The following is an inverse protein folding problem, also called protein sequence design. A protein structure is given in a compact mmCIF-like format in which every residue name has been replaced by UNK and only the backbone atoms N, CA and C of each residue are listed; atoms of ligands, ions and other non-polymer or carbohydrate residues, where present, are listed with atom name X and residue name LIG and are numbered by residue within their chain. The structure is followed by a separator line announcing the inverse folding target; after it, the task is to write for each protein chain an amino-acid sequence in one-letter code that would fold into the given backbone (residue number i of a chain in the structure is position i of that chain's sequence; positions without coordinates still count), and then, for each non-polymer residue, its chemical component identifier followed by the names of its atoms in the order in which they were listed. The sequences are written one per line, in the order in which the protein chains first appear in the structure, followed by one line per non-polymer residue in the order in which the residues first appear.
data_IF_417816310642
#
_entry.id   IF_417816310642
#
_cell.length_a   1.000
_cell.length_b   1.000
_cell.length_c   1.000
_cell.angle_alpha   90.00
_cell.angle_beta   90.00
_cell.angle_gamma   90.00
#
_symmetry.space_group_name_H-M   'P 1'
#
loop_
_entity.id
_entity.type
_entity.pdbx_description
1 polymer ?
#
# COMPACT_ATOMS: atom_id res chain seq x y z
N UNK A 1 5.90 31.79 4.59
CA UNK A 1 6.43 30.36 5.89
C UNK A 1 6.36 29.63 4.55
N UNK A 2 7.56 29.04 4.71
CA UNK A 2 8.25 28.26 4.09
C UNK A 2 7.43 26.99 3.84
N UNK A 3 6.89 26.47 2.90
CA UNK A 3 6.10 25.72 2.68
C UNK A 3 7.10 24.52 2.97
N UNK A 4 6.68 23.90 3.69
CA UNK A 4 7.32 22.62 4.09
C UNK A 4 6.67 21.38 3.39
N UNK A 5 7.61 20.83 2.30
CA UNK A 5 7.59 19.86 1.68
C UNK A 5 7.28 18.39 2.23
N UNK A 6 5.43 18.02 2.26
CA UNK A 6 5.10 17.04 2.79
C UNK A 6 6.04 15.88 3.07
N UNK A 7 6.78 15.22 3.90
CA UNK A 7 7.70 14.09 3.41
C UNK A 7 7.17 12.93 3.21
N UNK A 8 5.70 12.60 3.15
CA UNK A 8 5.25 11.42 2.65
C UNK A 8 5.94 11.23 0.98
N UNK A 9 5.95 12.28 0.64
CA UNK A 9 5.76 12.89 -1.08
C UNK A 9 7.33 12.23 -1.35
N UNK A 10 8.20 12.96 -0.31
CA UNK A 10 9.85 12.56 -0.74
C UNK A 10 9.97 11.32 -0.32
N UNK A 11 9.53 10.56 0.69
CA UNK A 11 9.64 9.37 0.72
C UNK A 11 8.76 8.44 -0.05
N UNK A 12 7.59 8.57 -0.11
CA UNK A 12 7.28 8.06 -2.02
C UNK A 12 7.89 7.86 -3.11
N UNK A 13 8.84 9.06 -3.56
CA UNK A 13 9.79 9.10 -4.25
C UNK A 13 10.85 8.31 -4.08
N UNK A 14 11.72 8.61 -3.35
CA UNK A 14 12.64 7.83 -2.76
C UNK A 14 12.30 5.93 -3.22
N UNK A 15 11.16 5.54 -2.15
CA UNK A 15 10.15 3.85 -2.85
C UNK A 15 10.01 3.63 -4.38
N UNK A 16 9.60 4.56 -5.01
CA UNK A 16 9.33 4.92 -6.36
C UNK A 16 10.84 3.91 -7.29
N UNK A 17 11.92 5.50 -6.58
CA UNK A 17 12.75 4.59 -7.43
C UNK A 17 13.03 3.64 -7.03
N UNK A 18 13.44 3.01 -5.75
CA UNK A 18 13.89 1.83 -5.24
C UNK A 18 13.80 0.82 -6.16
N UNK A 19 12.40 0.92 -6.11
CA UNK A 19 11.29 -0.20 -7.03
C UNK A 19 11.93 -0.57 -8.46
N UNK A 20 11.72 1.05 -9.02
CA UNK A 20 12.24 0.83 -10.40
C UNK A 20 13.83 0.40 -10.43
N UNK A 21 14.98 0.07 -9.34
CA UNK A 21 16.04 -0.77 -9.51
C UNK A 21 15.90 -1.78 -9.34
N UNK A 22 15.07 -2.41 -8.26
CA UNK A 22 14.43 -3.84 -8.33
C UNK A 22 13.95 -4.46 -9.69
N UNK A 23 13.07 -3.69 -10.13
CA UNK A 23 12.63 -3.77 -11.66
C UNK A 23 14.01 -4.17 -12.25
N UNK A 24 14.74 -3.16 -12.72
CA UNK A 24 15.98 -3.21 -13.42
C UNK A 24 17.29 -4.23 -13.16
N UNK A 25 17.11 -4.74 -11.66
CA UNK A 25 17.89 -6.29 -11.49
C UNK A 25 17.37 -7.41 -11.52
N UNK A 26 15.70 -7.38 -11.61
CA UNK A 26 14.82 -8.44 -11.68
C UNK A 26 15.04 -8.92 -13.42
N UNK A 27 14.73 -8.07 -13.84
CA UNK A 27 15.37 -8.17 -15.68
C UNK A 27 16.42 -9.02 -16.34
N UNK A 28 17.40 -7.89 -15.62
CA UNK A 28 18.61 -8.98 -15.37
C UNK A 28 18.95 -10.21 -14.92
N UNK A 29 18.00 -10.45 -13.61
CA UNK A 29 18.13 -11.62 -13.25
C UNK A 29 17.53 -12.76 -13.95
N UNK A 30 16.31 -12.08 -14.99
CA UNK A 30 15.84 -13.61 -15.83
C UNK A 30 16.68 -13.64 -17.32
N UNK A 31 17.60 -12.56 -17.36
CA UNK A 31 18.88 -12.59 -18.33
C UNK A 31 19.68 -13.38 -18.29
N UNK A 32 19.53 -13.86 -17.24
CA UNK A 32 20.57 -14.91 -16.86
C UNK A 32 20.48 -16.01 -16.44
N UNK A 33 21.62 -17.27 -17.01
CA UNK A 33 21.18 -18.77 -16.26
C UNK A 33 21.04 -19.03 -15.07
N UNK A 34 20.09 -20.29 -14.96
CA UNK A 34 19.75 -20.71 -13.47
C UNK A 34 20.87 -21.02 -13.08
N UNK A 35 22.12 -21.85 -13.48
CA UNK A 35 22.79 -22.06 -12.65
C UNK A 35 23.80 -20.61 -12.77
N UNK A 36 23.50 -20.09 -12.83
CA UNK A 36 24.87 -18.37 -12.82
C UNK A 36 24.74 -18.39 -11.38
N UNK A 37 26.15 -18.14 -10.61
CA UNK A 37 26.48 -17.72 -8.91
C UNK A 37 26.04 -15.66 -9.75
N UNK A 38 25.96 -15.13 -10.62
CA UNK A 38 25.33 -13.63 -10.51
C UNK A 38 24.20 -13.61 -10.25
N UNK A 39 23.25 -14.75 -10.89
CA UNK A 39 22.23 -14.80 -10.49
C UNK A 39 21.69 -15.29 -9.01
N UNK A 40 22.28 -15.90 -8.75
CA UNK A 40 21.97 -16.00 -6.86
C UNK A 40 22.36 -15.01 -6.72
N UNK A 41 23.08 -14.14 -6.67
CA UNK A 41 23.61 -12.84 -5.86
C UNK A 41 22.45 -12.04 -6.54
N UNK A 42 22.10 -11.90 -7.21
CA UNK A 42 21.14 -10.47 -7.49
C UNK A 42 19.77 -10.81 -6.76
N UNK A 43 19.59 -13.03 -6.36
CA UNK A 43 18.26 -12.80 -6.33
C UNK A 43 18.45 -12.86 -4.81
N UNK A 44 19.13 -12.88 -3.96
CA UNK A 44 19.51 -12.55 -2.69
C UNK A 44 19.72 -10.67 -2.44
N UNK A 45 19.85 -10.25 -3.39
CA UNK A 45 19.95 -8.54 -3.57
C UNK A 45 18.32 -8.03 -3.75
N UNK A 46 18.17 -8.25 -4.55
CA UNK A 46 16.34 -8.31 -4.88
C UNK A 46 16.05 -8.52 -3.46
N UNK A 47 15.76 -9.65 -3.14
CA UNK A 47 15.23 -9.99 -1.49
C UNK A 47 15.43 -9.06 -0.47
N UNK A 48 16.31 -8.69 -0.49
CA UNK A 48 16.72 -7.89 0.64
C UNK A 48 16.66 -6.06 -0.03
N UNK A 49 16.04 -5.87 -0.78
CA UNK A 49 15.79 -4.68 -1.42
C UNK A 49 13.74 -4.58 -1.29
N UNK A 50 13.52 -5.54 -1.61
CA UNK A 50 12.49 -5.87 -1.20
C UNK A 50 11.96 -5.41 0.59
N UNK A 51 12.66 -6.19 1.07
CA UNK A 51 12.75 -6.09 2.88
C UNK A 51 13.23 -5.01 2.95
N UNK A 52 13.95 -3.69 2.69
CA UNK A 52 14.06 -2.46 2.92
C UNK A 52 12.92 -1.60 2.35
N UNK A 53 12.38 -2.08 0.96
CA UNK A 53 11.14 -0.98 0.80
C UNK A 53 9.82 -1.53 1.55
N UNK A 54 9.49 -2.70 2.01
CA UNK A 54 8.59 -3.37 2.98
C UNK A 54 8.60 -2.52 4.54
N UNK A 55 10.01 -2.30 4.89
CA UNK A 55 9.89 -1.63 6.01
C UNK A 55 10.03 -0.42 6.35
N UNK A 56 10.28 0.05 5.25
CA UNK A 56 9.83 2.06 4.92
C UNK A 56 8.14 1.71 4.66
N UNK A 57 7.32 0.90 4.17
CA UNK A 57 6.23 1.03 3.56
C UNK A 57 5.35 0.96 4.89
N UNK A 58 5.87 0.12 5.52
CA UNK A 58 5.35 -0.15 7.34
C UNK A 58 5.22 1.20 8.05
N UNK A 59 6.69 1.79 8.11
CA UNK A 59 6.46 3.18 8.69
C UNK A 59 5.85 4.15 8.44
N UNK A 60 5.57 4.38 6.74
CA UNK A 60 4.77 5.08 6.69
C UNK A 60 3.19 4.71 6.82
N UNK A 61 3.14 3.80 6.63
CA UNK A 61 1.59 3.36 6.76
C UNK A 61 1.31 3.70 8.55
N UNK A 62 2.15 3.63 9.62
CA UNK A 62 2.47 4.19 10.73
C UNK A 62 2.10 5.55 10.79
N UNK A 63 2.72 6.43 9.76
CA UNK A 63 2.95 7.86 10.11
C UNK A 63 1.66 8.18 9.66
N UNK A 64 0.77 7.51 8.26
CA UNK A 64 -0.56 7.96 8.06
C UNK A 64 -1.83 7.35 9.06
N UNK A 65 -1.56 6.54 9.78
CA UNK A 65 -2.24 6.09 10.95
C UNK A 65 -2.38 7.36 11.80
N UNK A 66 -1.23 7.95 12.55
CA UNK A 66 -1.03 8.91 13.36
C UNK A 66 -1.53 10.03 13.06
N UNK A 67 -1.35 10.26 11.44
CA UNK A 67 -1.82 11.46 10.81
C UNK A 67 -3.10 11.85 10.90
N UNK A 68 -3.99 10.70 10.50
CA UNK A 68 -5.49 10.05 10.13
C UNK A 68 -6.39 10.19 11.63
N UNK A 69 -5.19 10.49 12.72
CA UNK A 69 -5.87 10.71 14.33
C UNK A 69 -6.31 12.40 14.24
N UNK A 70 -5.25 13.25 13.98
CA UNK A 70 -5.42 14.36 13.82
C UNK A 70 -5.19 15.28 12.61
N UNK A 71 -6.25 14.84 11.32
CA UNK A 71 -5.96 15.46 9.90
C UNK A 71 -5.82 17.07 9.85
N UNK A 72 -6.75 17.65 10.80
CA UNK A 72 -6.55 19.24 10.75
C UNK A 72 -5.52 19.67 11.28
N UNK A 73 -4.15 19.04 12.49
CA UNK A 73 -2.89 19.62 12.49
C UNK A 73 -2.20 19.50 11.47
N UNK A 74 -2.28 18.68 10.55
CA UNK A 74 -1.02 18.28 9.59
C UNK A 74 -1.98 18.79 7.70
N UNK A 75 -2.92 19.47 8.06
CA UNK A 75 -3.97 19.96 6.92
C UNK A 75 -4.25 18.98 5.55
N UNK A 76 -4.39 17.83 6.18
CA UNK A 76 -4.26 16.77 5.54
C UNK A 76 -6.26 16.28 5.52
N UNK A 77 -6.66 16.17 3.93
CA UNK A 77 -7.86 15.84 3.71
C UNK A 77 -8.25 14.29 3.85
N UNK A 78 -9.75 13.70 4.03
CA UNK A 78 -10.17 12.62 4.08
C UNK A 78 -9.30 11.87 2.66
N UNK A 79 -9.42 12.27 1.46
CA UNK A 79 -9.18 11.92 0.33
C UNK A 79 -8.02 11.39 0.30
N UNK A 80 -7.39 12.87 0.98
CA UNK A 80 -5.71 12.51 0.62
C UNK A 80 -4.98 11.27 1.84
N UNK A 81 -5.56 10.94 2.78
CA UNK A 81 -5.35 10.10 3.81
C UNK A 81 -5.55 8.98 2.70
N UNK A 82 -6.86 8.51 2.50
CA UNK A 82 -7.24 7.48 1.58
C UNK A 82 -6.33 7.12 0.11
N UNK A 83 -5.79 8.48 -0.24
CA UNK A 83 -5.01 8.19 -1.45
C UNK A 83 -3.83 7.18 -1.01
N UNK A 84 -3.30 7.70 0.13
CA UNK A 84 -1.92 7.39 0.89
C UNK A 84 -1.94 5.97 1.34
N UNK A 85 -2.88 5.47 1.99
CA UNK A 85 -3.22 4.24 2.32
C UNK A 85 -3.51 3.63 1.02
N UNK A 86 -4.30 3.46 -0.18
CA UNK A 86 -4.28 2.91 -1.54
C UNK A 86 -2.84 2.90 -1.82
N UNK A 87 -2.41 3.75 -2.24
CA UNK A 87 -0.84 3.76 -2.32
C UNK A 87 0.15 2.67 -1.98
N UNK A 88 0.42 3.07 -0.37
CA UNK A 88 0.84 1.87 0.54
C UNK A 88 0.52 0.57 0.55
N UNK A 89 -0.61 0.04 0.01
CA UNK A 89 -1.50 -1.00 -0.09
C UNK A 89 -0.91 -1.54 -1.28
N UNK A 90 -1.43 -0.85 -2.38
CA UNK A 90 -1.17 -1.17 -3.18
C UNK A 90 0.37 -2.09 -4.41
N UNK A 91 1.41 -0.91 -3.35
CA UNK A 91 2.60 -1.25 -3.61
C UNK A 91 3.17 -1.96 -2.67
N UNK A 92 2.45 -2.45 -1.44
CA UNK A 92 3.31 -3.20 -0.06
C UNK A 92 2.89 -4.98 -1.19
N UNK A 93 1.58 -5.31 -1.90
CA UNK A 93 1.18 -6.08 -2.37
C UNK A 93 2.25 -6.88 -3.50
N UNK A 94 2.63 -5.22 -4.13
CA UNK A 94 3.74 -5.86 -5.40
C UNK A 94 4.74 -6.16 -4.85
N UNK A 95 5.56 -5.64 -3.85
CA UNK A 95 6.71 -6.07 -3.26
C UNK A 95 6.84 -7.28 -2.74
N UNK A 96 5.89 -7.88 -2.44
CA UNK A 96 5.48 -9.49 -1.66
C UNK A 96 5.46 -9.92 -2.87
N UNK A 97 4.64 -9.86 -4.12
CA UNK A 97 4.87 -10.48 -5.29
C UNK A 97 6.38 -10.95 -5.48
N UNK A 98 7.15 -9.79 -6.12
CA UNK A 98 8.35 -9.95 -6.61
C UNK A 98 8.56 -11.00 -5.78
N UNK A 99 8.78 -10.91 -4.33
CA UNK A 99 9.97 -11.50 -3.08
C UNK A 99 9.57 -13.01 -3.47
N UNK A 100 7.90 -13.27 -3.59
CA UNK A 100 7.30 -14.70 -3.64
C UNK A 100 7.85 -15.26 -4.69
N UNK A 101 8.20 -14.79 -6.01
CA UNK A 101 8.63 -14.94 -7.05
C UNK A 101 10.02 -15.40 -7.32
N UNK A 102 11.00 -14.53 -6.44
CA UNK A 102 12.28 -14.35 -6.09
C UNK A 102 12.09 -16.27 -5.29
N UNK A 103 11.85 -15.88 -4.44
CA UNK A 103 12.15 -16.78 -3.55
C UNK A 103 11.35 -18.62 -4.19
N UNK A 104 10.99 -18.39 -5.13
CA UNK A 104 9.88 -19.41 -5.81
C UNK A 104 11.31 -20.08 -6.73
N UNK A 105 11.52 -19.37 -7.66
CA UNK A 105 12.63 -19.66 -8.59
C UNK A 105 13.99 -20.02 -7.92
N UNK A 106 14.70 -19.47 -6.77
CA UNK A 106 15.46 -19.32 -6.30
C UNK A 106 16.05 -20.52 -5.16
N UNK A 107 14.71 -21.26 -4.66
CA UNK A 107 14.33 -22.54 -4.19
C UNK A 107 14.54 -23.42 -4.96
N UNK A 108 13.57 -23.45 -6.53
CA UNK A 108 13.77 -24.25 -7.80
C UNK A 108 14.85 -24.68 -8.21
N UNK A 109 15.65 -24.47 -7.41
CA UNK A 109 17.27 -25.22 -8.23
C UNK A 109 17.80 -25.76 -7.49
N UNK A 110 17.74 -27.59 -7.61
CA UNK A 110 18.47 -28.46 -6.96
C UNK A 110 20.33 -28.14 -6.33
N UNK A 111 20.70 -28.22 -4.69
CA UNK A 111 21.56 -28.09 -4.50
C UNK A 111 22.83 -28.74 -5.09
N UNK A 112 23.28 -28.89 -5.71
CA UNK A 112 24.41 -29.66 -6.37
C UNK A 112 25.54 -29.62 -5.27
N UNK A 113 25.26 -30.71 -4.61
CA UNK A 113 26.96 -30.46 -3.46
C UNK A 113 28.12 -30.38 -4.14
N UNK A 114 28.34 -29.18 -3.75
CA UNK A 114 30.22 -29.07 -4.37
C UNK A 114 30.91 -29.93 -3.83
N UNK A 115 30.90 -31.05 -4.15
CA UNK A 115 32.16 -32.18 -3.65
C UNK A 115 32.92 -31.72 -4.88
N UNK A 116 34.29 -30.78 -3.62
CA UNK A 116 35.69 -30.27 -4.42
C UNK A 116 36.56 -31.30 -3.53
N UNK A 117 36.44 -32.54 -3.91
CA UNK A 117 37.26 -33.72 -2.78
C UNK A 117 37.28 -35.03 -3.86
N UNK A 118 37.14 -34.59 -5.05
CA UNK A 118 37.73 -36.29 -5.43
C UNK A 118 38.47 -36.31 -7.04
N UNK A 119 39.19 -35.39 -7.05
CA UNK A 119 40.03 -35.64 -7.99
C UNK A 119 40.70 -37.02 -8.39
N UNK A 120 40.86 -37.10 -9.54
CA UNK A 120 42.25 -38.11 -10.21
C UNK A 120 42.20 -39.45 -10.53
N UNK A 121 41.37 -40.51 -10.82
CA UNK A 121 41.42 -41.51 -10.42
C UNK A 121 40.62 -42.64 -11.88
N UNK A 122 39.59 -41.63 -12.57
CA UNK A 122 38.81 -42.91 -13.36
C UNK A 122 37.80 -42.43 -14.63
N UNK A 123 39.58 -41.44 -14.84
CA UNK A 123 39.07 -40.50 -16.63
C UNK A 123 39.10 -41.04 -17.78
N UNK A 124 39.01 -42.49 -18.54
CA UNK A 124 38.13 -42.50 -19.61
C UNK A 124 37.11 -43.24 -19.91
N UNK A 125 36.58 -43.82 -19.01
CA UNK A 125 35.22 -44.32 -19.12
C UNK A 125 34.13 -43.84 -18.31
N UNK A 126 34.17 -42.56 -18.14
CA UNK A 126 33.04 -41.73 -17.07
C UNK A 126 32.55 -40.58 -18.38
N UNK A 127 33.48 -40.35 -19.45
CA UNK A 127 32.57 -39.22 -19.80
C UNK A 127 32.28 -39.64 -21.01
N UNK A 128 31.89 -40.68 -21.03
CA UNK A 128 30.87 -41.00 -22.41
C UNK A 128 29.00 -40.94 -21.56
N UNK A 129 29.49 -41.43 -20.13
CA UNK A 129 28.30 -41.19 -18.89
C UNK A 129 27.54 -40.09 -18.60
N UNK A 130 28.85 -39.10 -18.85
CA UNK A 130 28.89 -37.55 -18.24
C UNK A 130 28.37 -36.98 -19.09
N UNK A 131 28.36 -37.13 -20.85
CA UNK A 131 28.04 -36.36 -21.94
C UNK A 131 26.38 -36.21 -21.70
N UNK A 132 26.01 -37.85 -21.33
CA UNK A 132 24.45 -37.58 -21.28
C UNK A 132 23.67 -36.87 -20.27
N UNK A 133 24.51 -37.26 -19.10
CA UNK A 133 24.06 -36.56 -17.95
C UNK A 133 24.10 -34.93 -18.40
N UNK A 134 25.36 -33.86 -18.83
CA UNK A 134 25.15 -33.16 -19.43
C UNK A 134 24.05 -32.59 -20.14
N UNK A 135 23.67 -33.37 -21.40
CA UNK A 135 22.63 -33.10 -22.17
C UNK A 135 21.40 -33.24 -21.42
N UNK A 136 21.07 -33.77 -20.40
CA UNK A 136 20.01 -33.97 -19.48
C UNK A 136 20.02 -32.50 -18.31
N UNK A 137 21.07 -32.30 -18.18
CA UNK A 137 21.47 -30.87 -17.48
C UNK A 137 21.12 -29.93 -18.46
N UNK A 138 21.34 -29.63 -19.59
CA UNK A 138 21.20 -28.56 -20.75
C UNK A 138 19.64 -28.69 -20.70
N UNK A 139 18.96 -29.80 -21.06
CA UNK A 139 17.58 -29.81 -21.36
C UNK A 139 16.79 -29.29 -20.45
N UNK A 140 17.05 -29.73 -18.81
CA UNK A 140 16.61 -28.86 -17.82
C UNK A 140 16.56 -27.55 -17.37
N UNK A 141 17.67 -27.24 -18.23
CA UNK A 141 18.04 -25.51 -17.92
C UNK A 141 17.34 -25.03 -19.18
N UNK A 142 16.80 -25.51 -19.99
CA UNK A 142 16.05 -24.90 -20.97
C UNK A 142 14.75 -24.92 -20.94
N UNK A 143 14.34 -26.07 -20.28
CA UNK A 143 12.75 -26.24 -19.69
C UNK A 143 12.80 -24.68 -18.36
N UNK A 144 13.24 -24.89 -17.66
CA UNK A 144 13.68 -23.44 -16.47
C UNK A 144 13.54 -22.33 -17.20
N UNK A 145 13.90 -22.44 -18.53
CA UNK A 145 13.91 -21.17 -19.36
C UNK A 145 12.47 -20.66 -19.98
N UNK A 146 11.95 -21.65 -19.94
CA UNK A 146 10.25 -21.09 -20.70
C UNK A 146 9.32 -21.19 -19.42
N UNK A 147 9.63 -21.35 -18.08
CA UNK A 147 8.82 -21.33 -17.27
C UNK A 147 9.37 -19.77 -16.86
N UNK A 148 10.80 -19.49 -16.57
CA UNK A 148 10.92 -17.91 -16.45
C UNK A 148 10.47 -17.07 -17.04
N UNK A 149 10.12 -17.40 -18.75
CA UNK A 149 9.74 -16.19 -19.56
C UNK A 149 7.81 -16.43 -19.22
N UNK A 150 7.84 -17.19 -18.88
CA UNK A 150 5.75 -17.10 -18.14
C UNK A 150 6.06 -16.34 -17.00
N UNK A 151 7.20 -16.33 -16.18
CA UNK A 151 7.36 -15.66 -14.77
C UNK A 151 7.60 -13.99 -15.32
N UNK A 152 8.25 -13.59 -16.13
CA UNK A 152 8.96 -12.40 -16.76
C UNK A 152 7.36 -12.05 -17.43
N UNK A 153 6.60 -12.49 -18.06
CA UNK A 153 5.17 -12.15 -18.72
C UNK A 153 4.39 -11.50 -17.36
N UNK A 154 4.53 -12.34 -16.27
CA UNK A 154 3.15 -11.91 -15.66
C UNK A 154 3.83 -10.79 -14.57
N UNK A 155 5.46 -10.91 -13.86
CA UNK A 155 6.05 -9.90 -13.60
C UNK A 155 5.75 -8.56 -14.28
N UNK A 156 5.78 -8.58 -15.75
CA UNK A 156 5.62 -7.56 -16.70
C UNK A 156 4.27 -7.16 -16.80
N UNK A 157 2.97 -8.40 -16.89
CA UNK A 157 1.76 -7.75 -16.77
C UNK A 157 1.52 -7.01 -15.28
N UNK A 158 2.15 -7.29 -14.17
CA UNK A 158 2.10 -7.02 -12.56
C UNK A 158 2.63 -5.51 -12.63
N UNK A 159 3.70 -5.66 -13.61
CA UNK A 159 4.49 -3.87 -13.49
C UNK A 159 3.90 -2.83 -14.58
N UNK A 160 3.16 -3.34 -15.88
CA UNK A 160 2.50 -2.58 -16.80
C UNK A 160 0.76 -2.13 -16.33
N UNK A 161 0.26 -3.18 -14.73
CA UNK A 161 -0.73 -2.88 -14.25
C UNK A 161 -0.65 -1.34 -13.40
N UNK A 162 0.70 -1.79 -12.71
CA UNK A 162 1.24 -0.25 -12.05
C UNK A 162 1.79 0.92 -12.56
N UNK A 163 1.88 1.10 -13.49
CA UNK A 163 2.22 2.54 -13.75
C UNK A 163 0.98 2.66 -14.73
N UNK A 164 -0.09 1.95 -15.03
CA UNK A 164 -1.14 2.35 -15.34
C UNK A 164 -1.99 3.00 -14.01
N UNK A 165 -2.00 2.62 -13.40
CA UNK A 165 -2.49 2.65 -11.81
C UNK A 165 -1.73 3.98 -10.92
N UNK A 166 -0.41 3.96 -10.81
CA UNK A 166 0.23 5.39 -10.62
C UNK A 166 -0.38 6.69 -11.27
N UNK A 167 -0.87 6.27 -12.38
CA UNK A 167 -1.46 7.48 -13.67
C UNK A 167 -3.05 7.44 -13.24
N UNK A 168 -3.46 6.71 -12.90
CA UNK A 168 -5.16 6.42 -12.81
C UNK A 168 -5.73 7.18 -11.50
N UNK A 169 -4.70 6.75 -10.41
CA UNK A 169 -5.04 6.97 -8.71
C UNK A 169 -5.23 8.69 -8.97
N UNK A 170 -5.09 10.17 -9.57
CA UNK A 170 -5.59 10.88 -9.95
C UNK A 170 -7.46 11.12 -10.03
N UNK A 171 -7.61 10.14 -10.73
CA UNK A 171 -9.13 9.95 -11.21
C UNK A 171 -9.77 9.24 -10.22
N UNK A 172 -9.63 8.51 -9.41
CA UNK A 172 -10.53 7.67 -8.64
C UNK A 172 -10.91 8.57 -7.28
N UNK A 173 -10.26 9.42 -7.22
CA UNK A 173 -10.62 10.69 -5.84
C UNK A 173 -12.19 11.50 -6.10
N UNK A 174 -12.54 11.43 -7.35
CA UNK A 174 -13.76 11.64 -7.96
C UNK A 174 -14.98 11.40 -7.69
N UNK A 175 -14.57 9.82 -7.39
CA UNK A 175 -15.54 8.64 -6.72
C UNK A 175 -15.91 8.87 -5.54
N UNK A 176 -15.29 9.28 -4.64
CA UNK A 176 -15.40 9.28 -2.74
C UNK A 176 -15.70 10.70 -2.82
N UNK A 177 -15.13 11.67 -3.38
CA UNK A 177 -15.89 12.86 -3.52
C UNK A 177 -17.44 13.06 -3.65
N UNK A 178 -18.11 12.26 -4.35
CA UNK A 178 -19.32 12.17 -4.56
C UNK A 178 -20.18 11.38 -3.16
N UNK A 179 -19.20 10.61 -2.78
CA UNK A 179 -19.86 9.98 -1.12
C UNK A 179 -19.70 10.71 -0.42
N UNK A 180 -18.54 12.17 0.24
CA UNK A 180 -18.23 12.89 1.12
C UNK A 180 -19.65 13.92 0.87
N UNK A 181 -19.58 14.33 -0.24
CA UNK A 181 -20.66 15.45 -0.69
C UNK A 181 -21.86 15.04 -0.07
N UNK A 182 -22.22 13.77 -0.16
CA UNK A 182 -23.64 13.19 -0.16
C UNK A 182 -23.75 12.84 1.61
N UNK A 183 -22.36 13.24 1.83
CA UNK A 183 -22.37 12.43 3.40
C UNK A 183 -22.60 14.22 3.99
N UNK A 184 -22.24 14.75 3.61
CA UNK A 184 -22.07 15.76 4.15
C UNK A 184 -23.20 17.03 4.26
N UNK A 185 -23.90 16.61 2.89
CA UNK A 185 -25.12 17.26 2.99
C UNK A 185 -26.48 16.77 3.93
N UNK A 186 -26.12 15.08 4.18
CA UNK A 186 -26.77 14.36 5.37
C UNK A 186 -26.21 14.93 6.71
N UNK A 187 -25.34 15.30 7.12
CA UNK A 187 -24.88 15.60 7.82
C UNK A 187 -25.45 17.27 8.53
N UNK A 188 -25.27 18.19 7.44
CA UNK A 188 -25.66 19.63 7.20
C UNK A 188 -27.36 19.48 7.73
N UNK A 189 -27.52 18.53 7.01
CA UNK A 189 -29.69 18.69 7.39
C UNK A 189 -29.81 18.20 8.68
N UNK A 190 -28.97 17.30 9.26
CA UNK A 190 -29.16 16.61 10.70
C UNK A 190 -28.71 17.94 11.27
N UNK A 191 -27.79 18.65 11.08
CA UNK A 191 -27.32 19.53 12.01
C UNK A 191 -28.18 20.31 12.48
N UNK A 192 -28.96 21.06 11.20
CA UNK A 192 -29.79 21.78 10.98
C UNK A 192 -31.52 21.31 11.67
N UNK A 193 -32.05 19.92 11.56
CA UNK A 193 -33.09 19.90 12.02
C UNK A 193 -32.44 19.56 13.95
N UNK A 194 -31.05 19.28 14.07
CA UNK A 194 -30.84 20.05 15.56
C UNK A 194 -30.31 21.27 16.17
N UNK A 195 -30.62 22.21 15.48
CA UNK A 195 -30.45 23.44 15.72
C UNK A 195 -31.99 23.89 15.61
N UNK A 196 -32.51 23.84 14.93
CA UNK A 196 -34.00 23.81 14.71
C UNK A 196 -34.56 22.89 15.88
N UNK A 197 -34.29 22.32 16.70
CA UNK A 197 -34.75 21.45 17.83
C UNK A 197 -34.37 22.29 19.01
N UNK A 198 -33.16 22.96 19.16
CA UNK A 198 -32.57 23.81 19.72
C UNK A 198 -33.22 25.05 20.03
N UNK A 199 -34.17 25.80 18.95
CA UNK A 199 -34.22 26.84 18.65
C UNK A 199 -36.00 26.71 19.30
N UNK A 200 -36.67 25.47 18.64
CA UNK A 200 -38.20 25.36 19.26
C UNK A 200 -38.35 25.15 20.51
N UNK A 201 -36.95 24.77 21.45
CA UNK A 201 -37.12 23.77 22.65
C UNK A 201 -37.02 25.51 23.78
N UNK A 202 -36.26 25.97 23.89
CA UNK A 202 -36.55 27.37 24.75
C UNK A 202 -37.70 28.23 24.89
N UNK A 203 -37.64 29.20 23.65
CA UNK A 203 -38.34 29.98 23.86
C UNK A 203 -39.51 30.45 24.24
N UNK A 204 -40.34 29.93 23.40
CA UNK A 204 -41.83 29.75 23.55
C UNK A 204 -43.11 29.09 24.28
N UNK A 205 -42.63 28.14 25.22
CA UNK A 205 -42.67 27.14 26.20
C UNK A 205 -42.29 27.92 27.32
N UNK A 206 -40.70 28.29 27.31
CA UNK A 206 -40.96 29.27 28.41
C UNK A 206 -41.52 30.82 29.06
N UNK A 207 -41.72 31.13 27.94
CA UNK A 207 -42.25 32.81 27.38
C UNK A 207 -43.73 33.11 28.26
N UNK A 208 -44.28 31.69 27.40
CA UNK A 208 -45.64 31.38 28.36
C UNK A 208 -45.82 30.91 29.98
N UNK A 209 -45.05 30.51 30.32
CA UNK A 209 -45.11 29.98 31.97
C UNK A 209 -44.76 31.64 32.64
N UNK A 210 -43.85 31.70 31.99
CA UNK A 210 -43.51 33.40 32.63
C UNK A 210 -44.75 34.76 32.36
N UNK A 211 -45.34 34.63 31.65
CA UNK A 211 -46.70 35.01 31.44
C UNK A 211 -47.66 34.91 32.34
N UNK A 212 -47.83 33.71 32.54
CA UNK A 212 -48.98 32.98 33.22
C UNK A 212 -48.17 33.18 35.23
N UNK A 213 -47.08 33.32 35.28
CA UNK A 213 -46.64 33.39 36.67
C UNK A 213 -46.81 34.80 36.63
N UNK A 214 -46.52 36.11 36.03
CA UNK A 214 -46.89 37.42 35.91
C UNK A 214 -48.56 37.61 36.56
N UNK A 215 -49.52 36.90 36.07
CA UNK A 215 -50.67 37.18 35.52
C UNK A 215 -50.67 36.61 37.61
N UNK A 216 -50.66 35.36 37.83
CA UNK A 216 -51.14 34.94 39.04
C UNK A 216 -50.42 36.21 40.46
N UNK A 217 -48.80 36.42 40.05
CA UNK A 217 -48.16 37.84 41.07
C UNK A 217 -49.20 38.63 41.40
N UNK A 218 -49.70 38.92 39.69
CA UNK A 218 -50.60 40.29 39.73
C UNK A 218 -51.73 40.35 40.27
N UNK A 219 -52.55 39.31 40.75
CA UNK A 219 -53.89 38.53 41.04
C UNK A 219 -53.64 38.92 42.53
N UNK A 220 -52.79 38.42 43.28
CA UNK A 220 -51.85 37.82 44.57
C UNK A 220 -52.25 39.36 44.74
N UNK A 221 -51.76 40.06 44.10
CA UNK A 221 -50.81 41.57 44.44
C UNK A 221 -52.33 42.23 45.00
N UNK A 222 -53.05 42.29 43.63
CA UNK A 222 -54.37 42.70 43.64
C UNK A 222 -55.73 42.64 45.67
N UNK A 223 -55.71 41.19 45.37
CA UNK A 223 -56.30 40.67 46.56
C UNK A 223 -55.36 41.24 48.16
N UNK A 224 -54.06 41.34 48.02
CA UNK A 224 -53.62 42.21 49.06
C UNK A 224 -54.03 43.24 49.27
N UNK A 225 -53.60 44.10 48.44
CA UNK A 225 -54.25 46.06 48.29
C UNK A 225 -55.03 46.30 48.64
N UNK A 226 -55.95 45.22 48.35
CA UNK A 226 -57.23 45.30 48.59
C UNK A 226 -58.00 44.94 49.74
#
# INVERSE_FOLDING_TARGET
MSGQQDPFYLIRAEISSQYNEIQQKLHKFHSLSSSSQERRNLGREIDADCDSIKYQLDMLEEAVDTASQNPARFNLTMEEISSRRKWLDTTGRQIQGIKDNIKTITAAVPQVPSGSDRLAAANDSYLSSETQKQEMLIRDQDRQLEDIEKGVDNVTAMAKAIDEHLVEDDRLLTQLDGDIDTTGSRLRATSKKVQEIIRKSGTTSQLIVIIVLIVIVAILAYFVFT
#
